data_IF_373547629962
#
_entry.id   IF_373547629962
#
_cell.length_a   1.000
_cell.length_b   1.000
_cell.length_c   1.000
_cell.angle_alpha   90.00
_cell.angle_beta   90.00
_cell.angle_gamma   90.00
#
_symmetry.space_group_name_H-M   'P 1'
#
loop_
_entity.id
_entity.type
_entity.pdbx_description
1 polymer ?
#
# COMPACT_ATOMS: atom_id res chain seq x y z
N UNK A 1 12.71 -5.89 -11.43
CA UNK A 1 11.23 -5.24 -10.78
C UNK A 1 11.11 -4.63 -9.88
N UNK A 2 11.92 -4.22 -9.17
CA UNK A 2 11.72 -3.06 -8.53
C UNK A 2 11.51 -1.63 -8.60
N UNK A 3 12.36 -1.22 -9.79
CA UNK A 3 12.38 0.04 -10.64
C UNK A 3 10.68 0.36 -11.14
N UNK A 4 10.27 -0.82 -11.59
CA UNK A 4 8.87 -0.41 -12.30
C UNK A 4 7.87 -0.15 -11.38
N UNK A 5 8.38 -1.50 -9.94
CA UNK A 5 7.01 -1.25 -8.49
C UNK A 5 7.13 0.09 -7.87
N UNK A 6 8.86 0.85 -7.98
CA UNK A 6 8.92 1.99 -7.59
C UNK A 6 7.58 3.45 -7.77
N UNK A 7 7.46 2.77 -9.02
CA UNK A 7 6.11 3.50 -9.76
C UNK A 7 4.93 3.30 -9.59
N UNK A 8 4.77 2.22 -10.33
CA UNK A 8 3.42 1.32 -10.19
C UNK A 8 2.58 1.52 -9.57
N UNK A 9 3.48 0.88 -7.59
CA UNK A 9 2.58 0.78 -6.47
C UNK A 9 2.30 1.90 -6.18
N UNK A 10 3.09 3.25 -6.08
CA UNK A 10 2.40 4.32 -5.38
C UNK A 10 1.79 5.00 -6.20
N UNK A 11 1.40 4.76 -7.61
CA UNK A 11 0.61 4.84 -8.52
C UNK A 11 -0.72 4.07 -7.77
N UNK A 12 -0.52 2.70 -7.85
CA UNK A 12 -1.82 1.10 -7.80
C UNK A 12 -2.45 2.33 -5.92
N UNK A 13 -1.95 2.74 -4.84
CA UNK A 13 -2.66 3.29 -3.89
C UNK A 13 -3.00 4.50 -3.77
N UNK A 14 -2.30 5.14 -5.00
CA UNK A 14 -2.56 6.62 -4.70
C UNK A 14 -4.06 6.76 -5.84
N UNK A 15 -4.94 5.61 -6.07
CA UNK A 15 -6.04 5.53 -7.10
C UNK A 15 -7.13 5.13 -5.54
N UNK A 16 -6.64 5.36 -4.50
CA UNK A 16 -8.16 5.11 -3.93
C UNK A 16 -8.47 6.74 -3.45
N UNK A 17 -7.62 8.04 -2.80
CA UNK A 17 -7.85 8.85 -2.53
C UNK A 17 -8.59 9.64 -3.85
N UNK A 18 -8.04 9.41 -5.04
CA UNK A 18 -8.50 9.98 -6.56
C UNK A 18 -9.53 9.32 -6.14
N UNK A 19 -10.39 8.31 -6.24
CA UNK A 19 -11.39 7.74 -6.74
C UNK A 19 -12.99 8.45 -5.75
N UNK A 20 -12.19 8.13 -4.35
CA UNK A 20 -13.00 9.04 -3.52
C UNK A 20 -13.10 10.17 -3.24
N UNK A 21 -12.59 11.80 -4.31
CA UNK A 21 -12.68 12.20 -4.93
C UNK A 21 -11.74 13.13 -2.89
N UNK A 22 -11.63 13.06 -2.33
CA UNK A 22 -11.11 13.69 -0.99
C UNK A 22 -10.84 15.23 -1.36
N UNK A 23 -9.97 15.20 -2.12
CA UNK A 23 -9.36 16.67 -2.64
C UNK A 23 -8.36 16.95 -1.38
N UNK A 24 -8.43 18.29 -0.76
CA UNK A 24 -7.21 18.76 0.04
C UNK A 24 -6.98 17.92 1.46
N UNK A 25 -8.75 16.77 1.58
CA UNK A 25 -8.84 16.00 3.07
C UNK A 25 -8.40 15.53 3.00
N UNK A 26 -8.12 14.52 1.32
CA UNK A 26 -7.19 13.60 1.30
C UNK A 26 -5.85 13.27 1.21
N UNK A 27 -5.11 14.84 1.55
CA UNK A 27 -3.53 15.09 1.33
C UNK A 27 -2.90 13.85 2.50
N UNK A 28 -3.20 13.57 3.49
CA UNK A 28 -2.42 12.97 4.23
C UNK A 28 -2.59 11.38 4.23
N UNK A 29 -3.89 11.09 3.63
CA UNK A 29 -3.62 9.52 3.12
C UNK A 29 -3.07 9.42 1.72
N UNK A 30 -2.93 10.35 1.20
CA UNK A 30 -2.51 10.31 -0.22
C UNK A 30 -0.80 10.04 0.13
N UNK A 31 -0.16 11.46 1.01
CA UNK A 31 1.11 11.00 1.44
C UNK A 31 1.44 9.88 2.33
N UNK A 32 0.70 9.48 2.72
CA UNK A 32 0.80 8.28 4.09
C UNK A 32 1.06 7.24 2.84
N UNK A 33 -0.23 6.96 2.10
CA UNK A 33 -0.25 5.73 1.05
C UNK A 33 1.83 5.40 0.18
N UNK A 34 1.56 6.75 -0.33
CA UNK A 34 2.35 6.98 -1.14
C UNK A 34 3.85 6.61 -0.45
N UNK A 35 4.41 7.29 1.08
CA UNK A 35 5.59 7.13 1.51
C UNK A 35 5.75 5.69 1.95
N UNK A 36 4.79 5.25 2.72
CA UNK A 36 4.98 3.67 2.64
C UNK A 36 4.38 3.08 1.80
N UNK A 37 4.64 2.75 0.86
CA UNK A 37 4.56 2.31 -0.43
C UNK A 37 6.21 2.50 -1.00
N UNK A 38 6.70 3.79 -0.90
CA UNK A 38 8.28 3.91 -0.74
C UNK A 38 8.94 2.96 0.09
N UNK A 39 8.89 2.91 1.38
CA UNK A 39 9.62 2.37 2.87
C UNK A 39 9.56 0.83 2.44
N UNK A 40 8.47 0.55 1.88
CA UNK A 40 8.09 -1.26 1.58
C UNK A 40 8.92 -1.36 0.32
N UNK A 41 8.85 -1.05 -0.71
CA UNK A 41 9.59 -1.74 -1.60
C UNK A 41 11.47 -1.01 -1.26
N UNK A 42 11.79 -0.39 -0.94
CA UNK A 42 13.01 0.03 -0.48
C UNK A 42 13.56 -1.22 0.36
N UNK A 43 12.84 -1.55 1.42
CA UNK A 43 13.15 -2.04 2.53
C UNK A 43 13.28 -3.67 2.01
N UNK A 44 12.25 -3.62 0.64
CA UNK A 44 12.05 -5.22 0.38
C UNK A 44 13.18 -5.20 -0.64
N UNK A 45 13.68 -4.46 -1.43
CA UNK A 45 14.83 -4.66 -2.18
C UNK A 45 16.22 -4.82 -1.48
N UNK A 46 16.52 -4.25 -0.37
CA UNK A 46 17.28 -4.19 0.70
C UNK A 46 17.46 -5.87 1.00
N UNK A 47 16.27 -6.54 1.45
CA UNK A 47 15.82 -7.70 1.86
C UNK A 47 16.33 -8.67 0.53
N UNK A 48 16.31 -8.63 -0.65
CA UNK A 48 16.23 -9.43 -1.65
C UNK A 48 17.73 -9.23 -1.91
N UNK A 49 18.68 -8.40 -1.60
CA UNK A 49 20.01 -7.62 -2.44
C UNK A 49 20.64 -8.68 -0.84
N UNK A 50 20.13 -8.57 0.21
CA UNK A 50 21.12 -9.52 1.12
C UNK A 50 21.08 -11.14 1.42
N UNK A 51 21.96 -11.88 1.51
CA UNK A 51 22.52 -13.09 1.63
C UNK A 51 21.09 -13.81 2.26
N UNK A 52 20.63 -14.67 1.46
CA UNK A 52 19.53 -15.30 2.15
C UNK A 52 19.51 -16.13 3.26
N UNK A 53 18.51 -16.09 4.61
CA UNK A 53 18.73 -16.05 5.54
C UNK A 53 19.43 -15.56 6.30
N UNK A 54 20.15 -14.51 6.54
CA UNK A 54 20.93 -13.63 6.95
C UNK A 54 20.02 -12.70 8.16
N UNK A 55 20.65 -12.35 9.23
CA UNK A 55 19.88 -11.57 10.42
C UNK A 55 19.04 -9.85 9.47
N UNK A 56 20.39 -9.61 8.42
CA UNK A 56 19.85 -8.47 7.72
C UNK A 56 18.48 -8.63 6.79
N UNK A 57 18.81 -10.10 6.12
CA UNK A 57 17.88 -10.38 5.18
C UNK A 57 16.31 -10.38 6.09
N UNK A 58 16.23 -11.05 7.34
CA UNK A 58 15.06 -11.14 7.87
C UNK A 58 14.71 -9.61 8.55
N UNK A 59 15.81 -8.53 8.97
CA UNK A 59 15.61 -7.69 9.81
C UNK A 59 14.56 -6.85 8.19
N UNK A 60 15.17 -6.50 7.12
CA UNK A 60 14.55 -5.83 6.21
C UNK A 60 13.44 -6.32 5.72
N UNK A 61 13.00 -7.40 5.84
CA UNK A 61 12.08 -8.14 5.22
C UNK A 61 10.94 -8.19 5.93
N UNK A 62 11.11 -8.27 7.41
CA UNK A 62 10.08 -8.07 8.74
C UNK A 62 9.73 -5.87 8.29
N UNK A 63 10.79 -5.61 8.12
CA UNK A 63 10.55 -4.29 7.94
C UNK A 63 9.48 -3.63 7.10
N UNK A 64 10.28 -4.44 5.86
CA UNK A 64 9.01 -4.53 4.35
C UNK A 64 7.12 -4.95 4.75
N UNK A 65 6.98 -6.28 5.55
CA UNK A 65 5.97 -6.90 5.58
C UNK A 65 5.16 -5.83 6.70
N UNK A 66 5.69 -4.96 7.54
CA UNK A 66 5.37 -4.22 8.79
C UNK A 66 4.18 -2.90 7.41
N UNK A 67 5.37 -1.96 7.13
CA UNK A 67 5.27 -1.59 6.12
C UNK A 67 3.76 -1.26 5.20
N UNK A 68 4.10 -2.74 4.70
CA UNK A 68 2.79 -3.12 3.82
C UNK A 68 1.44 -3.01 4.64
N UNK A 69 1.64 -3.83 5.88
CA UNK A 69 0.63 -4.47 6.77
C UNK A 69 -0.07 -2.70 7.59
N UNK A 70 0.62 -1.76 7.43
CA UNK A 70 0.51 -0.25 7.83
C UNK A 70 -0.32 0.45 6.57
N UNK A 71 -0.18 0.31 4.75
CA UNK A 71 -0.55 0.01 4.09
C UNK A 71 -2.28 -0.18 3.95
N UNK A 72 -2.45 -1.43 4.49
CA UNK A 72 -3.23 -2.44 4.20
C UNK A 72 -4.16 -1.82 5.63
N UNK A 73 -3.46 -1.49 6.80
CA UNK A 73 -4.45 -0.78 8.23
C UNK A 73 -4.95 0.68 7.66
N UNK A 74 -4.38 1.17 6.98
CA UNK A 74 -4.63 3.30 6.47
C UNK A 74 -6.53 2.33 5.09
N UNK A 75 -6.00 1.27 4.29
CA UNK A 75 -7.26 0.90 3.38
C UNK A 75 -8.45 0.38 4.20
N UNK A 76 -8.15 -0.18 5.28
CA UNK A 76 -8.99 -0.74 6.00
C UNK A 76 -10.08 0.13 6.93
N UNK A 77 -9.06 1.51 7.33
CA UNK A 77 -9.58 2.25 8.34
C UNK A 77 -10.21 3.62 7.38
N UNK A 78 -9.18 4.38 7.37
CA UNK A 78 -9.53 5.70 6.61
C UNK A 78 -10.13 5.70 5.05
N UNK A 79 -9.76 4.90 4.61
CA UNK A 79 -10.56 4.41 3.38
C UNK A 79 -12.14 3.85 3.35
N UNK A 80 -12.09 2.99 4.26
CA UNK A 80 -13.51 2.53 5.07
C UNK A 80 -14.67 3.84 4.97
N UNK A 81 -13.71 4.85 6.19
CA UNK A 81 -14.50 5.93 6.65
C UNK A 81 -15.00 6.79 5.59
N UNK A 82 -14.22 6.74 4.65
CA UNK A 82 -14.01 7.46 3.58
C UNK A 82 -15.16 7.15 2.66
N UNK A 83 -15.29 6.06 2.23
CA UNK A 83 -16.89 5.37 1.29
C UNK A 83 -17.69 5.17 1.66
N UNK A 84 -18.05 5.07 3.27
CA UNK A 84 -19.04 5.56 3.37
C UNK A 84 -20.12 6.48 2.75
N UNK A 85 -19.91 7.53 2.53
CA UNK A 85 -20.83 8.74 1.76
C UNK A 85 -20.48 8.55 0.20
N UNK A 86 -19.55 7.24 -0.23
CA UNK A 86 -19.75 7.17 -1.71
C UNK A 86 -21.15 6.64 -1.87
N UNK A 87 -21.06 6.30 -3.86
CA UNK A 87 -21.75 5.57 -4.26
C UNK A 87 -22.23 4.39 -4.30
N UNK A 88 -23.04 3.44 -4.22
CA UNK A 88 -22.53 1.63 -4.14
C UNK A 88 -21.40 1.05 -4.89
N UNK A 89 -21.88 1.39 -6.57
CA UNK A 89 -20.64 1.11 -7.34
C UNK A 89 -18.99 1.20 -6.86
N UNK A 90 -18.52 2.56 -6.57
CA UNK A 90 -17.41 3.28 -5.64
C UNK A 90 -17.07 1.96 -4.20
N UNK A 91 -17.97 1.83 -3.88
CA UNK A 91 -17.68 0.92 -2.67
C UNK A 91 -17.33 -0.28 -2.77
N UNK A 92 -18.25 -0.86 -3.46
CA UNK A 92 -18.19 -2.40 -4.17
C UNK A 92 -16.59 -2.12 -4.79
N UNK A 93 -16.15 -1.21 -5.97
CA UNK A 93 -14.58 -1.25 -6.54
C UNK A 93 -13.60 -1.42 -5.25
N UNK A 94 -13.61 -0.40 -4.57
CA UNK A 94 -12.65 -0.07 -3.39
C UNK A 94 -12.43 -0.93 -2.55
N UNK A 95 -13.72 -2.13 -2.08
CA UNK A 95 -13.42 -3.35 -1.42
C UNK A 95 -12.64 -4.27 -1.94
N UNK A 96 -13.06 -4.34 -3.60
CA UNK A 96 -12.16 -5.26 -4.05
C UNK A 96 -10.88 -4.94 -4.31
N UNK A 97 -10.47 -3.74 -4.69
CA UNK A 97 -8.90 -3.18 -4.18
C UNK A 97 -8.44 -3.40 -3.19
N UNK A 98 -8.91 -3.25 -2.45
CA UNK A 98 -8.16 -2.79 -0.95
C UNK A 98 -8.31 -4.36 -0.74
N UNK A 99 -9.09 -5.30 -1.05
CA UNK A 99 -8.62 -7.08 -1.05
C UNK A 99 -7.77 -7.17 -2.10
N UNK A 100 -7.43 -7.05 -2.88
CA UNK A 100 -6.10 -7.31 -3.93
C UNK A 100 -5.25 -6.94 -3.23
N UNK A 101 -4.82 -5.72 -2.64
CA UNK A 101 -3.68 -5.37 -1.67
C UNK A 101 -3.82 -6.11 -0.70
N UNK A 102 -4.37 -6.58 0.04
CA UNK A 102 -3.91 -7.08 1.26
C UNK A 102 -4.06 -8.76 0.86
N UNK A 103 -4.57 -9.83 -0.26
CA UNK A 103 -4.57 -11.09 -0.38
C UNK A 103 -3.45 -11.06 -1.49
N UNK A 104 -3.75 -10.31 -2.65
CA UNK A 104 -3.32 -10.34 -4.24
C UNK A 104 -1.61 -9.89 -3.86
N UNK A 105 -1.13 -8.92 -2.73
CA UNK A 105 -0.14 -8.87 -3.00
C UNK A 105 1.15 -9.58 -1.78
N UNK A 106 0.62 -10.40 -1.24
CA UNK A 106 0.99 -11.67 -0.34
C UNK A 106 2.04 -12.35 -0.98
N UNK A 107 1.76 -12.93 -2.46
CA UNK A 107 2.91 -14.04 -3.20
C UNK A 107 3.91 -13.07 -3.71
N UNK A 108 4.17 -11.47 -3.40
CA UNK A 108 5.43 -11.16 -3.81
C UNK A 108 6.21 -11.12 -2.65
#
# INVERSE_FOLDING_TARGET
>A
RYIDWLITVPLLVMEFPLLLNLGKKGSELFKGLVFWSFVMLVTAWVAEESPTGSQQWWTWYVVSCGAWLYIVYMLFTKVTEAMASAPSSIQASLKTMRLFVLIGWAIY
#
